data_IF_659819366472
#
_entry.id   IF_659819366472
#
_cell.length_a   1.000
_cell.length_b   1.000
_cell.length_c   1.000
_cell.angle_alpha   90.00
_cell.angle_beta   90.00
_cell.angle_gamma   90.00
#
_symmetry.space_group_name_H-M   'P 1'
#
loop_
_entity.id
_entity.type
_entity.pdbx_description
1 polymer ?
#
# COMPACT_ATOMS: atom_id res chain seq x y z
N UNK A 1 -17.62 -1.69 6.63
CA UNK A 1 -16.70 -1.65 8.15
C UNK A 1 -15.40 -2.64 7.76
N UNK A 2 -14.11 -1.55 7.85
CA UNK A 2 -12.54 -1.96 8.02
C UNK A 2 -12.84 -2.86 9.09
N UNK A 3 -12.08 -4.54 8.70
CA UNK A 3 -12.18 -5.20 9.75
C UNK A 3 -10.53 -5.22 9.58
N UNK A 4 -10.27 -5.10 10.93
CA UNK A 4 -9.14 -4.74 11.25
C UNK A 4 -8.77 -6.36 11.54
N UNK A 5 -8.21 -6.83 10.93
CA UNK A 5 -7.14 -8.35 11.07
C UNK A 5 -6.63 -8.19 12.03
N UNK A 6 -6.30 -9.38 13.01
CA UNK A 6 -5.47 -9.71 14.18
C UNK A 6 -4.21 -9.94 13.50
N UNK A 7 -3.71 -9.11 12.76
CA UNK A 7 -2.20 -9.53 12.18
C UNK A 7 -1.19 -9.43 13.53
N UNK A 8 -0.24 -10.35 13.13
CA UNK A 8 0.33 -10.00 14.24
C UNK A 8 1.41 -8.61 14.66
N UNK A 9 1.00 -7.95 15.74
CA UNK A 9 1.70 -6.05 16.16
C UNK A 9 2.70 -6.17 15.48
N UNK A 10 3.45 -6.94 15.01
CA UNK A 10 5.06 -7.01 15.01
C UNK A 10 5.65 -7.15 13.23
N UNK A 11 4.42 -7.53 12.56
CA UNK A 11 5.20 -8.02 11.40
C UNK A 11 5.36 -6.65 10.50
N UNK A 12 6.74 -6.66 9.91
CA UNK A 12 7.24 -5.58 9.14
C UNK A 12 5.91 -5.28 8.00
N UNK A 13 6.12 -3.82 7.86
CA UNK A 13 4.79 -3.14 6.95
C UNK A 13 4.53 -3.80 5.32
N UNK A 14 6.06 -4.17 5.00
CA UNK A 14 6.16 -4.84 3.43
C UNK A 14 5.01 -6.23 3.67
N UNK A 15 5.45 -7.10 4.60
CA UNK A 15 4.51 -8.52 4.67
C UNK A 15 3.02 -8.03 5.06
N UNK A 16 2.22 -6.61 5.44
CA UNK A 16 1.22 -6.60 5.58
C UNK A 16 0.72 -5.76 4.17
N UNK A 17 1.11 -5.45 3.57
CA UNK A 17 0.95 -5.02 2.09
C UNK A 17 0.76 -6.25 1.35
N UNK A 18 1.71 -7.20 1.69
CA UNK A 18 1.70 -8.52 0.62
C UNK A 18 0.60 -9.40 0.66
N UNK A 19 0.19 -9.50 2.44
CA UNK A 19 -1.62 -9.57 2.97
C UNK A 19 -2.51 -9.27 1.84
N UNK A 20 -2.84 -8.07 1.51
CA UNK A 20 -4.05 -7.52 1.10
C UNK A 20 -4.04 -7.79 -0.28
N UNK A 21 -5.36 -8.34 -0.20
CA UNK A 21 -5.80 -8.76 -1.72
C UNK A 21 -5.69 -7.29 -2.51
N UNK A 22 -6.18 -7.18 -4.28
CA UNK A 22 -5.68 -6.57 -4.87
C UNK A 22 -6.69 -5.55 -4.84
N UNK A 23 -7.99 -5.27 -4.50
CA UNK A 23 -8.97 -4.43 -4.18
C UNK A 23 -9.01 -3.83 -2.92
N UNK A 24 -8.32 -4.43 -1.60
CA UNK A 24 -8.47 -3.92 -0.79
C UNK A 24 -6.82 -2.92 -0.65
N UNK A 25 -5.36 -3.46 -1.54
CA UNK A 25 -4.56 -2.42 -1.60
C UNK A 25 -4.96 -1.33 -2.46
N UNK A 26 -5.73 -1.24 -3.24
CA UNK A 26 -5.86 0.13 -3.91
C UNK A 26 -6.97 0.88 -3.23
N UNK A 27 -7.69 0.60 -2.43
CA UNK A 27 -8.49 1.26 -1.24
C UNK A 27 -7.40 1.47 0.05
N UNK A 28 -6.45 1.18 0.41
CA UNK A 28 -5.32 1.54 1.49
C UNK A 28 -4.97 2.35 0.41
N UNK A 29 -4.43 2.50 -0.44
CA UNK A 29 -3.38 3.16 -1.30
C UNK A 29 -4.10 4.54 -1.42
N UNK A 30 -5.59 4.30 -1.49
CA UNK A 30 -6.16 5.97 -1.62
C UNK A 30 -6.77 6.41 -0.27
N UNK A 31 -6.72 5.77 0.61
CA UNK A 31 -7.54 6.44 1.98
C UNK A 31 -5.74 6.90 2.09
N UNK A 32 -4.36 6.07 2.18
CA UNK A 32 -3.71 7.58 2.21
C UNK A 32 -3.02 8.55 1.86
N UNK A 33 -3.61 8.56 0.03
CA UNK A 33 -3.14 9.52 -0.47
C UNK A 33 -3.97 10.51 0.03
N UNK A 34 -5.19 10.45 0.56
CA UNK A 34 -6.75 11.59 0.74
C UNK A 34 -5.62 12.16 2.34
N UNK A 35 -5.19 10.85 2.88
CA UNK A 35 -4.63 11.17 4.80
C UNK A 35 -3.67 12.10 4.40
N UNK A 36 -2.59 12.25 3.33
CA UNK A 36 -2.00 13.09 3.32
C UNK A 36 -1.70 14.28 2.69
N UNK A 37 -3.10 14.21 1.83
CA UNK A 37 -3.22 15.84 1.62
C UNK A 37 -4.26 16.66 2.31
N UNK A 38 -4.46 16.02 3.12
CA UNK A 38 -4.90 16.52 4.75
C UNK A 38 -3.97 17.07 5.74
N UNK A 39 -2.77 16.32 5.97
CA UNK A 39 -1.83 16.32 6.28
C UNK A 39 -0.48 17.68 6.56
N UNK A 40 -0.71 17.62 4.49
CA UNK A 40 0.03 18.67 3.93
C UNK A 40 0.56 20.01 3.97
N UNK A 41 -0.70 20.46 5.28
CA UNK A 41 -0.65 21.59 5.70
C UNK A 41 0.40 21.81 6.80
N UNK A 42 0.66 20.68 7.29
CA UNK A 42 0.91 21.32 8.88
C UNK A 42 2.88 20.18 8.79
N UNK A 43 2.93 19.60 7.90
CA UNK A 43 4.17 18.49 8.53
C UNK A 43 5.35 18.31 7.07
N UNK A 44 6.54 19.56 6.97
CA UNK A 44 7.38 19.23 6.09
C UNK A 44 8.34 17.90 7.01
N UNK A 45 8.09 17.89 7.95
CA UNK A 45 9.30 16.63 8.75
C UNK A 45 8.68 15.18 8.47
N UNK A 46 7.45 14.68 8.12
CA UNK A 46 6.58 13.57 8.23
C UNK A 46 7.18 13.00 6.38
N UNK A 47 7.35 13.76 5.48
CA UNK A 47 8.00 13.25 4.09
C UNK A 47 9.09 12.29 4.47
N UNK A 48 9.58 12.05 5.32
CA UNK A 48 10.71 10.75 5.40
C UNK A 48 9.88 9.29 5.74
N UNK A 49 9.01 9.24 6.28
CA UNK A 49 8.41 8.01 6.84
C UNK A 49 7.40 8.08 5.70
N UNK A 50 6.98 8.72 5.26
CA UNK A 50 5.54 8.64 3.95
C UNK A 50 6.46 8.25 2.27
N UNK A 51 7.46 8.51 2.16
CA UNK A 51 8.07 8.21 0.74
C UNK A 51 8.58 6.49 1.09
N UNK A 52 8.36 6.05 2.34
CA UNK A 52 8.77 4.81 2.69
C UNK A 52 7.79 3.75 2.34
N UNK A 53 6.48 3.96 3.03
CA UNK A 53 5.61 3.27 3.16
C UNK A 53 5.10 3.26 1.28
N UNK A 54 4.91 4.67 0.86
CA UNK A 54 4.47 5.12 -0.49
C UNK A 54 5.31 4.01 -1.51
N UNK A 55 6.50 4.32 -1.54
CA UNK A 55 7.41 2.86 -2.33
C UNK A 55 7.48 1.71 -2.06
N UNK A 56 7.36 1.22 -0.90
CA UNK A 56 6.30 -0.23 -0.74
C UNK A 56 5.31 -0.59 -1.17
N UNK A 57 4.18 0.25 -1.56
CA UNK A 57 3.06 0.30 -1.74
C UNK A 57 2.75 0.18 -3.16
N UNK A 58 3.72 0.79 -3.89
CA UNK A 58 3.67 1.10 -5.53
C UNK A 58 4.74 -0.23 -5.71
N UNK A 59 5.77 -0.74 -5.58
CA UNK A 59 6.43 -1.59 -5.58
C UNK A 59 5.47 -2.79 -5.95
N UNK A 60 4.87 -2.85 -4.45
CA UNK A 60 3.59 -4.18 -4.78
C UNK A 60 2.65 -4.11 -5.55
N UNK A 61 2.56 -3.09 -6.28
CA UNK A 61 1.05 -3.03 -7.28
C UNK A 61 1.95 -2.39 -8.53
N UNK A 62 3.15 -2.54 -8.73
CA UNK A 62 4.25 -2.71 -9.87
C UNK A 62 4.23 -4.14 -10.46
N UNK A 63 4.87 -4.88 -9.21
CA UNK A 63 4.91 -6.50 -8.91
C UNK A 63 3.19 -7.35 -9.50
N UNK A 64 2.26 -6.91 -8.62
CA UNK A 64 1.01 -7.08 -8.87
C UNK A 64 0.82 -6.74 -10.57
N UNK A 65 1.05 -5.89 -11.00
CA UNK A 65 0.70 -5.57 -12.59
C UNK A 65 1.86 -6.67 -13.75
N UNK A 66 3.06 -6.56 -13.12
CA UNK A 66 3.48 -7.33 -14.10
C UNK A 66 3.46 -8.69 -13.98
N UNK A 67 2.86 -9.43 -13.18
CA UNK A 67 2.29 -10.72 -12.78
C UNK A 67 1.22 -10.83 -13.75
N UNK A 68 -0.10 -9.74 -13.81
CA UNK A 68 -1.56 -9.75 -14.53
C UNK A 68 -0.98 -10.14 -15.87
N UNK A 69 0.47 -9.52 -16.11
CA UNK A 69 0.74 -9.01 -17.67
C UNK A 69 1.19 -10.35 -18.01
N UNK A 70 2.01 -10.86 -17.49
CA UNK A 70 2.89 -12.33 -17.71
C UNK A 70 1.61 -13.66 -17.88
N UNK A 71 0.76 -13.25 -17.26
CA UNK A 71 -0.41 -14.42 -17.23
C UNK A 71 -0.99 -14.07 -18.25
N UNK A 72 -1.54 -13.17 -18.60
CA UNK A 72 -2.43 -13.09 -19.85
C UNK A 72 -1.73 -13.05 -20.89
N UNK A 73 -0.33 -13.01 -21.08
CA UNK A 73 0.08 -13.18 -22.20
C UNK A 73 0.53 -15.20 -22.72
N UNK A 74 0.05 -15.47 -21.55
CA UNK A 74 0.28 -17.18 -21.56
C UNK A 74 -1.31 -17.70 -21.72
N UNK A 75 -2.16 -17.20 -21.59
CA UNK A 75 -3.57 -17.49 -21.97
C UNK A 75 -3.71 -17.40 -22.86
#
# INVERSE_FOLDING_TARGET
MANIFPYPEDAPLHMQIKSLGDDELLDFWEETQFLERFLEDDMQARNQASMQYERLILQELQLRSCRRCVSERRA
#
